data_IF_872548202990
#
_entry.id   IF_872548202990
#
_cell.length_a   1.000
_cell.length_b   1.000
_cell.length_c   1.000
_cell.angle_alpha   90.00
_cell.angle_beta   90.00
_cell.angle_gamma   90.00
#
_symmetry.space_group_name_H-M   'P 1'
#
loop_
_entity.id
_entity.type
_entity.pdbx_description
1 polymer ?
#
# COMPACT_ATOMS: atom_id res chain seq x y z
N UNK A 1 -21.78 29.70 10.02
CA UNK A 1 -22.21 28.02 9.32
C UNK A 1 -20.93 27.34 8.63
N UNK A 2 -20.24 26.63 9.34
CA UNK A 2 -19.48 26.17 8.68
C UNK A 2 -19.47 25.17 7.94
N UNK A 3 -18.40 25.95 6.35
CA UNK A 3 -18.20 24.97 5.14
C UNK A 3 -16.77 24.55 4.83
N UNK A 4 -15.78 24.90 6.20
CA UNK A 4 -14.47 24.08 6.27
C UNK A 4 -14.39 22.53 6.32
N UNK A 5 -15.33 21.87 6.49
CA UNK A 5 -15.36 20.73 6.52
C UNK A 5 -15.37 19.62 5.59
N UNK A 6 -15.81 20.11 4.08
CA UNK A 6 -15.38 19.62 3.07
C UNK A 6 -14.88 19.28 1.96
N UNK A 7 -13.64 20.26 2.19
CA UNK A 7 -12.72 20.48 1.15
C UNK A 7 -11.74 19.44 1.34
N UNK A 8 -11.44 19.37 2.85
CA UNK A 8 -10.50 18.52 3.64
C UNK A 8 -10.83 16.89 2.97
N UNK A 9 -12.41 16.45 3.03
CA UNK A 9 -12.98 15.41 2.79
C UNK A 9 -12.28 14.96 1.32
N UNK A 10 -13.26 15.85 0.58
CA UNK A 10 -12.64 15.79 -0.43
C UNK A 10 -11.57 15.34 -0.89
N UNK A 11 -10.38 16.42 -0.36
CA UNK A 11 -8.97 15.35 -0.73
C UNK A 11 -8.96 14.77 -0.35
N UNK A 12 -9.06 14.07 1.01
CA UNK A 12 -8.60 12.64 1.23
C UNK A 12 -9.19 11.34 0.31
N UNK A 13 -10.53 11.72 0.12
CA UNK A 13 -11.01 10.78 -0.69
C UNK A 13 -10.21 10.43 -2.10
N UNK A 14 -10.14 11.75 -2.58
CA UNK A 14 -9.18 11.68 -3.75
C UNK A 14 -7.83 11.00 -3.97
N UNK A 15 -6.64 11.36 -2.14
CA UNK A 15 -5.77 10.55 -2.10
C UNK A 15 -5.65 9.39 -2.13
N UNK A 16 -6.73 8.73 -0.83
CA UNK A 16 -6.96 7.39 -1.46
C UNK A 16 -7.82 6.98 -2.54
N UNK A 17 -8.18 7.22 -3.40
CA UNK A 17 -8.51 6.84 -4.45
C UNK A 17 -6.89 6.88 -5.66
N UNK A 18 -5.93 7.69 -5.69
CA UNK A 18 -4.63 7.63 -6.14
C UNK A 18 -4.20 6.53 -5.67
N UNK A 19 -4.18 6.49 -4.06
CA UNK A 19 -3.66 5.18 -3.68
C UNK A 19 -3.91 4.36 -3.97
N UNK A 20 -5.14 3.45 -4.73
CA UNK A 20 -5.43 2.43 -4.63
C UNK A 20 -5.20 2.42 -6.22
N UNK A 21 -4.88 3.38 -6.85
CA UNK A 21 -4.90 3.13 -8.60
C UNK A 21 -3.48 3.27 -8.70
N UNK A 22 -2.51 3.82 -7.82
CA UNK A 22 -1.20 3.44 -7.66
C UNK A 22 -1.01 1.66 -7.30
N UNK A 23 -1.67 1.69 -6.71
CA UNK A 23 -1.08 0.08 -6.39
C UNK A 23 -1.91 -0.83 -7.67
N UNK A 24 -2.88 -0.55 -7.95
CA UNK A 24 -3.37 -1.13 -9.39
C UNK A 24 -2.91 -1.58 -10.43
N UNK A 25 -2.34 -0.44 -10.72
CA UNK A 25 -1.37 0.11 -12.29
C UNK A 25 -0.06 -0.89 -12.46
N UNK A 26 0.32 -1.08 -11.26
CA UNK A 26 1.22 -2.42 -11.40
C UNK A 26 1.12 -3.82 -11.33
N UNK A 27 0.13 -3.76 -10.66
CA UNK A 27 -0.87 -5.02 -10.18
C UNK A 27 -1.00 -5.39 -11.65
N UNK A 28 -1.78 -4.59 -12.67
CA UNK A 28 -2.49 -4.87 -13.99
C UNK A 28 -0.51 -5.13 -15.02
N UNK A 29 0.26 -4.29 -15.17
CA UNK A 29 1.51 -4.43 -15.32
C UNK A 29 2.11 -6.30 -15.11
N UNK A 30 2.20 -6.65 -13.78
CA UNK A 30 2.34 -7.63 -13.41
C UNK A 30 1.90 -8.80 -14.16
N UNK A 31 0.33 -8.81 -13.95
CA UNK A 31 -0.12 -9.88 -15.06
C UNK A 31 -0.03 -9.97 -16.23
N UNK A 32 0.72 -9.51 -16.75
CA UNK A 32 1.18 -9.17 -17.98
C UNK A 32 2.56 -9.79 -18.66
N UNK A 33 2.91 -10.29 -16.76
CA UNK A 33 4.35 -10.64 -16.89
C UNK A 33 4.62 -12.52 -17.07
N UNK A 34 5.70 -13.53 -17.40
CA UNK A 34 5.75 -14.75 -17.25
C UNK A 34 5.50 -15.22 -15.93
N UNK A 35 4.84 -16.45 -15.87
CA UNK A 35 4.99 -16.97 -15.22
C UNK A 35 5.77 -16.82 -13.97
N UNK A 36 7.31 -17.48 -14.22
CA UNK A 36 8.06 -17.13 -13.75
C UNK A 36 8.42 -15.93 -12.72
N UNK A 37 8.66 -14.72 -13.37
CA UNK A 37 8.54 -13.36 -12.93
C UNK A 37 7.49 -13.12 -12.17
N UNK A 38 6.20 -13.52 -12.56
CA UNK A 38 4.90 -13.32 -11.34
C UNK A 38 4.86 -14.03 -10.59
N UNK A 39 5.55 -14.97 -10.12
CA UNK A 39 5.93 -15.70 -8.89
C UNK A 39 6.87 -15.21 -7.99
N UNK A 40 8.04 -14.26 -8.19
CA UNK A 40 9.13 -14.01 -8.07
C UNK A 40 7.94 -12.29 -6.84
N UNK A 41 7.18 -11.94 -7.88
CA UNK A 41 6.28 -11.42 -6.95
C UNK A 41 5.45 -11.20 -5.22
N UNK A 42 5.63 -10.84 -4.71
CA UNK A 42 4.96 -11.51 -3.47
C UNK A 42 3.31 -10.73 -3.25
N UNK A 43 3.62 -9.58 -2.64
CA UNK A 43 2.57 -8.85 -2.68
C UNK A 43 2.99 -7.35 -3.11
N UNK A 44 2.03 -6.38 -3.79
CA UNK A 44 1.96 -4.88 -4.11
C UNK A 44 1.19 -4.48 -3.07
N UNK A 45 1.39 -3.13 -2.61
CA UNK A 45 0.72 -2.16 -1.54
C UNK A 45 0.77 -0.89 -2.46
N UNK A 46 -0.08 0.19 -1.88
CA UNK A 46 0.41 1.86 -2.00
C UNK A 46 -0.22 2.06 -0.83
N UNK A 47 0.21 3.54 -0.85
CA UNK A 47 -0.33 4.52 0.51
C UNK A 47 0.30 5.62 0.03
N UNK A 48 -0.69 6.90 1.00
CA UNK A 48 -0.39 7.91 0.68
C UNK A 48 -0.06 8.57 2.05
N UNK A 49 0.68 9.99 2.17
CA UNK A 49 0.93 10.91 3.22
C UNK A 49 -0.20 12.03 3.06
N UNK A 50 -1.43 12.07 4.35
CA UNK A 50 -1.80 13.24 4.28
C UNK A 50 -1.26 14.60 4.45
N UNK A 51 -0.47 14.85 5.07
CA UNK A 51 0.48 16.36 5.35
C UNK A 51 1.04 16.49 4.09
N UNK A 52 1.75 15.60 3.47
CA UNK A 52 2.65 16.09 1.99
C UNK A 52 1.96 16.02 0.88
N UNK A 53 0.70 15.21 0.49
CA UNK A 53 -0.33 14.59 -0.54
C UNK A 53 0.71 13.47 -1.29
N UNK A 54 1.91 13.29 -0.85
CA UNK A 54 2.33 12.20 -1.57
C UNK A 54 1.63 11.34 -1.75
N UNK A 55 2.23 10.35 -2.57
CA UNK A 55 1.10 8.67 -3.02
C UNK A 55 2.76 7.85 -3.35
N UNK A 56 2.53 6.79 -3.02
CA UNK A 56 3.62 5.87 -3.51
C UNK A 56 3.39 4.59 -3.23
N UNK A 57 3.84 3.48 -4.01
CA UNK A 57 3.53 2.23 -4.39
C UNK A 57 5.13 1.32 -4.02
N UNK A 58 4.59 -0.02 -3.53
CA UNK A 58 5.55 -1.08 -3.46
C UNK A 58 5.42 -2.36 -3.83
N UNK A 59 6.29 -3.03 -4.37
CA UNK A 59 6.62 -4.01 -5.21
C UNK A 59 7.26 -4.91 -4.29
N UNK A 60 6.96 -5.94 -3.70
CA UNK A 60 8.02 -6.52 -2.86
C UNK A 60 8.26 -8.08 -3.38
N UNK A 61 9.64 -8.29 -4.07
CA UNK A 61 10.18 -9.37 -4.73
C UNK A 61 10.90 -10.03 -3.92
N UNK A 62 10.75 -11.52 -3.56
CA UNK A 62 11.70 -12.95 -3.00
C UNK A 62 12.73 -12.63 -3.18
N UNK A 63 13.57 -12.51 -4.71
CA UNK A 63 14.34 -12.39 -5.25
C UNK A 63 15.50 -11.31 -4.80
N UNK A 64 14.37 -9.97 -4.46
CA UNK A 64 15.21 -8.81 -3.77
C UNK A 64 15.47 -8.87 -2.11
N UNK A 65 14.08 -8.76 -1.53
CA UNK A 65 14.41 -8.35 -0.34
C UNK A 65 14.54 -9.92 0.61
N UNK A 66 14.31 -11.36 0.03
CA UNK A 66 14.15 -12.28 0.76
C UNK A 66 13.53 -12.36 2.44
N UNK A 67 12.25 -11.59 2.25
CA UNK A 67 11.48 -12.15 3.54
C UNK A 67 11.76 -10.72 4.85
N UNK A 68 12.76 -10.33 4.56
CA UNK A 68 13.80 -9.34 5.65
C UNK A 68 13.21 -7.90 5.28
N UNK A 69 12.43 -7.13 4.62
CA UNK A 69 11.45 -6.52 4.74
C UNK A 69 9.78 -6.82 4.25
N UNK A 70 9.30 -6.11 4.40
CA UNK A 70 7.60 -6.28 3.81
C UNK A 70 7.11 -5.49 2.70
N UNK A 71 6.36 -5.58 2.03
CA UNK A 71 5.60 -3.99 0.81
C UNK A 71 5.23 -2.77 1.69
N UNK A 72 4.78 -2.61 3.46
CA UNK A 72 4.63 -2.05 3.85
C UNK A 72 6.14 -1.18 4.42
N UNK A 73 7.08 -1.50 4.51
CA UNK A 73 8.42 -0.96 4.68
C UNK A 73 8.72 -0.17 2.80
N UNK A 74 8.38 -0.84 2.52
CA UNK A 74 8.88 -0.15 0.70
C UNK A 74 8.07 1.07 1.15
N UNK A 75 6.61 1.17 0.77
CA UNK A 75 5.31 2.32 0.75
C UNK A 75 6.08 3.15 1.74
N UNK A 76 6.03 3.01 3.21
CA UNK A 76 6.71 3.80 4.05
C UNK A 76 7.78 4.65 3.96
N UNK A 77 8.88 4.08 3.51
CA UNK A 77 10.24 4.52 3.03
C UNK A 77 10.33 5.44 2.10
N UNK A 78 9.12 5.44 0.59
CA UNK A 78 8.94 6.03 -0.39
C UNK A 78 8.38 7.20 0.02
N UNK A 79 7.56 7.28 1.08
CA UNK A 79 6.28 8.49 1.54
C UNK A 79 7.38 9.28 2.38
N UNK A 80 8.64 8.46 2.86
CA UNK A 80 9.83 9.32 4.06
C UNK A 80 9.82 9.31 5.23
N UNK A 81 8.57 8.22 5.75
CA UNK A 81 8.36 8.06 6.69
C UNK A 81 6.91 7.78 7.16
N UNK A 82 6.64 7.43 8.79
CA UNK A 82 5.10 6.81 9.21
C UNK A 82 4.04 8.26 9.53
N UNK A 83 4.67 8.41 9.37
CA UNK A 83 3.91 9.71 9.62
C UNK A 83 2.77 10.04 9.04
N UNK A 84 1.30 10.33 9.72
CA UNK A 84 0.23 10.48 8.64
C UNK A 84 -0.14 9.95 7.93
N UNK A 85 0.77 8.63 7.57
CA UNK A 85 0.20 7.71 6.58
C UNK A 85 -1.17 6.73 6.44
N UNK A 86 -1.48 6.64 5.02
CA UNK A 86 -2.66 5.47 5.01
C UNK A 86 -2.37 4.94 3.88
N UNK A 87 -2.29 3.45 4.16
CA UNK A 87 -2.10 2.28 3.14
C UNK A 87 -2.65 1.32 2.76
N UNK A 88 -2.52 1.26 1.05
CA UNK A 88 -3.91 0.02 1.18
C UNK A 88 -3.52 -0.96 1.16
N UNK A 89 -4.68 -2.00 1.20
CA UNK A 89 -4.19 -3.86 1.52
C UNK A 89 -3.40 -3.92 0.66
N UNK A 90 -2.43 -5.21 1.43
CA UNK A 90 -1.70 -5.63 0.18
C UNK A 90 -2.36 -6.64 -0.58
N UNK A 91 -1.57 -6.60 -2.27
CA UNK A 91 -2.47 -8.18 -2.95
C UNK A 91 -1.40 -8.79 -3.49
N UNK A 92 -1.61 -10.13 -3.51
CA UNK A 92 -0.34 -11.33 -3.65
C UNK A 92 -0.98 -11.01 -5.59
N UNK A 93 -0.15 -10.43 -6.45
CA UNK A 93 -0.54 -10.30 -8.11
C UNK A 93 -1.01 -11.58 -8.64
N UNK A 94 -0.40 -12.81 -8.16
CA UNK A 94 -0.95 -14.28 -8.67
C UNK A 94 -1.89 -14.70 -8.38
N UNK A 95 -2.48 -14.43 -7.16
CA UNK A 95 -3.96 -14.68 -6.89
C UNK A 95 -4.90 -13.61 -6.76
N UNK A 96 -4.49 -12.02 -6.65
CA UNK A 96 -5.66 -11.27 -6.35
C UNK A 96 -5.91 -11.44 -5.37
N UNK A 97 -5.26 -12.11 -3.96
CA UNK A 97 -5.82 -12.44 -3.07
C UNK A 97 -5.22 -11.13 -1.81
N UNK A 98 -6.07 -10.66 -0.91
CA UNK A 98 -5.29 -9.76 0.24
C UNK A 98 -4.95 -10.66 1.09
N UNK A 99 -3.48 -10.33 1.43
CA UNK A 99 -2.62 -10.85 2.34
C UNK A 99 -2.61 -9.83 3.71
N UNK A 100 -3.03 -10.85 4.80
CA UNK A 100 -2.81 -9.91 6.34
C UNK A 100 -1.49 -9.48 6.69
N UNK A 101 -1.78 -7.99 7.15
CA UNK A 101 -0.35 -7.40 7.58
C UNK A 101 0.23 -8.29 8.47
N UNK A 102 1.50 -8.73 8.13
CA UNK A 102 2.29 -9.57 9.09
C UNK A 102 2.81 -9.43 10.64
N UNK A 103 2.72 -9.86 11.84
CA UNK A 103 3.14 -9.60 12.77
C UNK A 103 4.50 -8.28 12.92
N UNK A 104 4.90 -8.39 12.24
CA UNK A 104 6.47 -7.34 12.52
C UNK A 104 6.06 -6.09 11.97
N UNK A 105 4.91 -6.00 10.62
CA UNK A 105 4.13 -4.48 10.27
C UNK A 105 3.10 -4.00 11.64
N UNK A 106 2.73 -5.00 11.98
CA UNK A 106 1.94 -4.67 12.90
C UNK A 106 2.27 -4.28 14.36
N UNK A 107 3.80 -4.36 14.53
CA UNK A 107 4.62 -4.20 15.50
C UNK A 107 5.01 -2.13 14.84
N UNK A 108 5.41 -2.13 14.43
CA UNK A 108 6.25 -0.71 13.58
C UNK A 108 4.67 0.06 13.18
N UNK A 109 4.02 -0.26 12.87
CA UNK A 109 2.45 0.35 11.92
C UNK A 109 1.37 0.17 12.96
N UNK A 110 0.65 1.12 12.97
CA UNK A 110 -0.36 1.14 13.95
C UNK A 110 -1.72 1.26 13.14
N UNK A 111 -2.76 -0.24 13.45
CA UNK A 111 -3.90 -0.17 12.53
C UNK A 111 -4.45 0.92 11.81
N UNK A 112 -4.82 2.09 12.49
CA UNK A 112 -5.04 3.75 11.57
C UNK A 112 -4.14 3.72 10.52
N UNK A 113 -2.75 3.47 10.17
CA UNK A 113 -2.03 3.70 8.94
C UNK A 113 -2.83 2.75 7.90
N UNK A 114 -3.70 1.95 7.91
CA UNK A 114 -4.34 1.38 7.03
C UNK A 114 -5.63 1.56 6.63
N UNK A 115 -5.98 1.05 5.13
CA UNK A 115 -7.56 1.49 5.06
C UNK A 115 -8.44 0.07 5.24
N UNK A 116 -9.86 0.97 5.67
CA UNK A 116 -10.89 -0.35 6.04
C UNK A 116 -10.76 -1.07 4.60
N UNK A 117 -10.84 -2.64 5.16
CA UNK A 117 -10.57 -3.58 4.47
C UNK A 117 -9.13 -4.65 4.63
N UNK A 118 -8.52 -3.68 5.55
CA UNK A 118 -7.20 -4.85 5.58
C UNK A 118 -7.37 -5.46 6.33
N UNK A 119 -6.56 -6.84 6.27
CA UNK A 119 -6.83 -7.80 6.99
C UNK A 119 -5.20 -8.17 7.69
N UNK A 120 -5.50 -8.26 9.06
CA UNK A 120 -4.15 -8.55 10.10
C UNK A 120 -3.96 -9.86 10.70
N UNK A 121 -2.65 -10.64 10.57
CA UNK A 121 -2.88 -11.60 11.27
C UNK A 121 -2.66 -11.55 12.72
#
# INVERSE_FOLDING_TARGET
MDDAGKGDVDSEAVLKQKAIDARDAPLAEIATWSSDDRQDVTTVAAGYNRKSKKVAFGINKTSENHGIICVEDIVVLQLGGIDDIIMTPAIRPRTGQIIPVCKRCQTKYPRSSFMPGTLFQ
#
